data_IF_959173872390
#
_entry.id   IF_959173872390
#
_cell.length_a   1.000
_cell.length_b   1.000
_cell.length_c   1.000
_cell.angle_alpha   90.00
_cell.angle_beta   90.00
_cell.angle_gamma   90.00
#
_symmetry.space_group_name_H-M   'P 1'
#
loop_
_entity.id
_entity.type
_entity.pdbx_description
1 polymer ?
#
# COMPACT_ATOMS: atom_id res chain seq x y z
N UNK A 1 16.36 56.99 -7.50
CA UNK A 1 16.73 56.15 -7.77
C UNK A 1 15.72 55.09 -7.19
N UNK A 2 15.13 54.55 -8.15
CA UNK A 2 13.94 53.50 -7.44
C UNK A 2 14.78 52.06 -7.43
N UNK A 3 14.38 51.85 -6.37
CA UNK A 3 15.11 50.22 -5.92
C UNK A 3 14.20 49.16 -6.55
N UNK A 4 14.24 48.34 -7.01
CA UNK A 4 13.62 47.41 -7.77
C UNK A 4 13.97 45.94 -7.06
N UNK A 5 13.09 45.75 -6.05
CA UNK A 5 12.91 44.59 -6.09
C UNK A 5 12.78 43.08 -6.72
N UNK A 6 13.48 42.31 -7.16
CA UNK A 6 13.32 40.61 -7.74
C UNK A 6 12.62 39.84 -6.68
N UNK A 7 11.38 39.64 -6.56
CA UNK A 7 10.77 38.99 -6.14
C UNK A 7 11.39 37.36 -6.54
N UNK A 8 12.52 36.95 -5.78
CA UNK A 8 12.83 35.57 -6.67
C UNK A 8 11.06 34.43 -5.91
N UNK A 9 11.01 34.22 -7.26
CA UNK A 9 10.27 32.93 -7.34
C UNK A 9 10.54 31.74 -6.72
N UNK A 10 10.82 31.14 -5.64
CA UNK A 10 11.11 30.17 -5.32
C UNK A 10 10.13 29.31 -5.91
N UNK A 11 10.63 28.54 -7.20
CA UNK A 11 9.03 27.54 -7.64
C UNK A 11 9.86 26.14 -6.48
N UNK A 12 8.95 26.43 -5.88
CA UNK A 12 8.91 24.93 -4.87
C UNK A 12 8.77 23.97 -5.82
N UNK A 13 9.70 22.95 -6.25
CA UNK A 13 9.34 21.80 -7.22
C UNK A 13 8.78 20.83 -6.11
N UNK A 14 7.28 20.44 -7.24
CA UNK A 14 6.59 19.73 -6.73
C UNK A 14 7.64 18.60 -6.12
N UNK A 15 8.05 18.26 -5.03
CA UNK A 15 8.66 16.91 -4.36
C UNK A 15 7.34 15.34 -4.59
N UNK A 16 7.74 14.76 -6.10
CA UNK A 16 7.27 13.62 -5.91
C UNK A 16 7.69 13.15 -5.24
N UNK A 17 6.14 12.46 -4.68
CA UNK A 17 5.57 11.70 -3.83
C UNK A 17 6.56 10.13 -3.81
N UNK A 18 7.32 9.78 -3.22
CA UNK A 18 7.95 8.37 -3.72
C UNK A 18 7.29 7.76 -3.89
N UNK A 19 6.25 7.10 -4.59
CA UNK A 19 5.45 5.80 -4.61
C UNK A 19 5.93 4.70 -4.25
N UNK A 20 5.68 4.12 -3.03
CA UNK A 20 6.20 2.49 -2.84
C UNK A 20 5.80 1.67 -3.25
N UNK A 21 6.00 0.69 -4.18
CA UNK A 21 4.72 -0.77 -4.42
C UNK A 21 5.72 -2.05 -3.93
N UNK A 22 4.77 -2.42 -3.41
CA UNK A 22 4.63 -3.99 -2.95
C UNK A 22 3.51 -5.32 -3.56
N UNK A 23 4.29 -5.67 -4.45
CA UNK A 23 3.90 -6.96 -4.84
C UNK A 23 4.09 -8.08 -4.27
N UNK A 24 2.61 -8.88 -3.61
CA UNK A 24 2.73 -9.81 -3.04
C UNK A 24 1.79 -11.02 -3.83
N UNK A 25 2.49 -12.19 -3.49
CA UNK A 25 1.59 -13.46 -4.07
C UNK A 25 1.46 -14.74 -3.02
N UNK A 26 0.06 -15.32 -3.12
CA UNK A 26 -0.42 -16.49 -2.44
C UNK A 26 0.77 -17.44 -2.87
N UNK A 27 0.59 -18.62 -2.12
CA UNK A 27 1.18 -20.07 -2.65
C UNK A 27 0.69 -20.58 -3.72
N UNK A 28 -0.87 -20.40 -3.91
CA UNK A 28 -1.33 -20.82 -5.08
C UNK A 28 -1.38 -20.09 -6.30
N UNK A 29 -0.65 -18.93 -6.69
CA UNK A 29 0.00 -18.08 -7.57
C UNK A 29 -0.92 -17.18 -7.64
N UNK A 30 -1.99 -16.59 -7.19
CA UNK A 30 -2.91 -15.35 -7.19
C UNK A 30 -1.69 -14.54 -6.29
N UNK A 31 -1.97 -13.31 -7.17
CA UNK A 31 -0.74 -11.92 -6.86
C UNK A 31 -1.86 -10.73 -6.49
N UNK A 32 -1.28 -9.70 -5.62
CA UNK A 32 -1.79 -8.43 -6.02
C UNK A 32 -0.74 -7.33 -5.49
N UNK A 33 -0.85 -6.31 -5.87
CA UNK A 33 0.27 -5.33 -5.83
C UNK A 33 -0.33 -4.31 -5.00
N UNK A 34 0.27 -3.48 -3.86
CA UNK A 34 0.35 -2.11 -2.95
C UNK A 34 0.63 -1.66 -3.13
N UNK A 35 0.04 -0.09 -3.66
CA UNK A 35 0.91 1.04 -3.78
C UNK A 35 0.67 2.14 -3.31
N UNK A 36 1.68 2.13 -2.77
CA UNK A 36 1.30 3.24 -1.62
C UNK A 36 1.94 5.16 -2.02
N UNK A 37 0.90 5.95 -1.65
CA UNK A 37 1.50 7.34 -2.75
C UNK A 37 0.63 8.54 -1.86
N UNK A 38 1.66 9.21 -0.95
CA UNK A 38 1.16 10.15 -0.07
C UNK A 38 0.22 9.82 0.79
N UNK A 39 -0.82 10.49 0.67
CA UNK A 39 -2.42 9.82 1.86
C UNK A 39 -2.83 8.96 1.28
N UNK A 40 -2.99 8.25 0.23
CA UNK A 40 -3.47 7.39 -0.12
C UNK A 40 -2.89 6.08 -0.14
N UNK A 41 -3.69 5.18 -0.04
CA UNK A 41 -2.80 3.01 -0.40
C UNK A 41 -4.17 2.38 -1.45
N UNK A 42 -3.96 1.69 -2.34
CA UNK A 42 -4.41 1.37 -2.88
C UNK A 42 -3.74 -0.30 -2.92
N UNK A 43 -4.74 -1.19 -3.65
CA UNK A 43 -4.60 -2.58 -4.14
C UNK A 43 -5.18 -2.98 -5.22
N UNK A 44 -4.16 -3.37 -5.82
CA UNK A 44 -4.80 -4.40 -7.23
C UNK A 44 -4.81 -5.52 -6.95
N UNK A 45 -5.90 -6.36 -7.41
CA UNK A 45 -5.72 -7.99 -7.18
C UNK A 45 -5.58 -8.20 -8.70
N UNK A 46 -4.39 -9.20 -8.93
CA UNK A 46 -3.86 -9.33 -10.41
C UNK A 46 -3.90 -8.21 -11.65
N UNK A 47 -4.58 -8.39 -12.49
CA UNK A 47 -4.73 -7.46 -13.24
C UNK A 47 -5.78 -6.36 -13.09
N UNK A 48 -6.67 -6.36 -12.08
CA UNK A 48 -7.92 -5.26 -11.64
C UNK A 48 -8.18 -4.32 -11.85
N UNK A 49 -8.80 -3.59 -11.56
CA UNK A 49 -8.33 -1.98 -11.43
C UNK A 49 -7.57 -1.84 -9.80
N UNK A 50 -7.44 -0.60 -9.71
CA UNK A 50 -6.78 -0.29 -8.24
C UNK A 50 -7.88 -0.15 -7.37
N UNK A 51 -7.75 -0.94 -6.29
CA UNK A 51 -8.85 -0.39 -5.34
C UNK A 51 -8.35 0.30 -3.99
N UNK A 52 -9.58 1.17 -3.30
CA UNK A 52 -8.72 2.06 -2.22
C UNK A 52 -8.79 0.51 -1.04
N UNK A 53 -7.31 1.36 0.26
CA UNK A 53 -7.27 0.41 0.88
C UNK A 53 -6.50 1.66 2.09
N UNK A 54 -6.94 1.30 3.31
CA UNK A 54 -5.70 1.37 4.26
C UNK A 54 -4.46 0.70 4.71
N UNK A 55 -3.23 1.98 4.73
CA UNK A 55 -2.45 1.22 4.82
C UNK A 55 -2.06 2.01 6.68
N UNK A 56 -1.36 0.89 7.72
CA UNK A 56 -0.51 1.63 8.51
C UNK A 56 1.11 1.15 8.60
N UNK A 57 1.90 1.53 9.21
CA UNK A 57 3.42 1.29 9.21
C UNK A 57 3.55 1.35 10.78
N UNK A 58 3.97 0.61 11.36
CA UNK A 58 4.46 0.50 12.86
C UNK A 58 5.67 -0.67 12.72
N UNK A 59 7.02 -0.17 12.60
CA UNK A 59 8.29 -0.71 12.40
C UNK A 59 8.57 -2.14 13.21
N UNK A 60 8.43 -3.29 12.38
CA UNK A 60 8.82 -3.37 11.61
C UNK A 60 7.85 -3.98 10.49
N UNK A 61 6.33 -3.50 10.58
CA UNK A 61 5.21 -4.39 10.06
C UNK A 61 4.32 -3.07 9.09
N UNK A 62 4.22 -3.22 8.12
CA UNK A 62 3.58 -3.09 6.98
C UNK A 62 2.15 -3.41 7.40
N UNK A 63 1.52 -2.65 7.87
CA UNK A 63 -0.26 -3.70 8.02
C UNK A 63 -1.11 -2.79 6.37
N UNK A 64 -1.13 -3.30 5.91
CA UNK A 64 -2.55 -3.13 4.78
C UNK A 64 -3.84 -3.40 4.76
N UNK A 65 -5.04 -2.63 5.11
CA UNK A 65 -6.46 -3.09 4.97
C UNK A 65 -7.22 -3.16 4.03
N UNK A 66 -8.33 -4.23 3.46
CA UNK A 66 -9.07 -3.75 2.52
C UNK A 66 -10.22 -4.09 2.31
N UNK A 67 -11.38 -3.42 2.52
CA UNK A 67 -13.32 -3.87 2.80
C UNK A 67 -13.76 -3.87 1.44
N UNK A 68 -14.51 -5.20 0.97
CA UNK A 68 -15.12 -4.86 -0.20
C UNK A 68 -16.46 -5.93 0.24
N UNK A 69 -17.52 -5.63 -0.26
CA UNK A 69 -18.91 -6.09 0.21
C UNK A 69 -19.15 -7.31 1.39
N UNK A 70 -18.45 -6.36 2.37
CA UNK A 70 -18.84 -6.86 3.87
C UNK A 70 -17.57 -7.50 4.05
N UNK A 71 -17.19 -8.03 3.01
CA UNK A 71 -15.51 -9.19 3.37
C UNK A 71 -14.48 -7.90 3.58
N UNK A 72 -13.56 -8.44 4.55
CA UNK A 72 -12.03 -8.11 5.00
C UNK A 72 -11.34 -8.42 4.27
N UNK A 73 -9.93 -7.83 3.83
CA UNK A 73 -8.73 -8.67 3.54
C UNK A 73 -7.60 -7.55 4.00
N UNK A 74 -7.24 -8.08 4.85
CA UNK A 74 -5.11 -7.63 5.43
C UNK A 74 -4.28 -8.46 5.41
N UNK A 75 -2.87 -7.91 4.99
CA UNK A 75 -2.14 -8.04 4.83
C UNK A 75 -0.82 -7.57 6.08
N UNK A 76 -0.15 -8.18 6.61
CA UNK A 76 0.94 -7.85 7.66
C UNK A 76 2.01 -8.16 6.36
N UNK A 77 3.36 -7.88 6.52
CA UNK A 77 4.21 -7.66 6.21
C UNK A 77 5.64 -7.17 6.70
N UNK A 78 6.60 -8.19 7.54
CA UNK A 78 7.56 -7.73 8.09
C UNK A 78 8.51 -7.13 6.99
N UNK A 79 9.42 -5.77 6.89
CA UNK A 79 9.65 -5.28 6.23
C UNK A 79 11.09 -5.70 6.39
N UNK A 80 11.76 -5.84 8.04
CA UNK A 80 12.77 -6.59 7.73
C UNK A 80 13.23 -8.17 7.70
N UNK A 81 12.24 -9.15 8.23
CA UNK A 81 12.40 -10.12 7.26
C UNK A 81 11.81 -11.02 6.34
N UNK A 82 10.96 -9.97 5.54
CA UNK A 82 10.70 -10.09 4.37
C UNK A 82 9.13 -11.35 4.65
N UNK A 83 8.78 -11.47 5.61
CA UNK A 83 7.59 -12.39 5.38
C UNK A 83 6.54 -11.58 5.80
N UNK A 84 5.46 -12.39 5.21
CA UNK A 84 4.24 -11.72 5.16
C UNK A 84 2.75 -12.43 5.24
N UNK A 85 1.59 -12.24 5.46
CA UNK A 85 0.76 -12.67 6.30
C UNK A 85 -0.50 -11.98 5.44
N UNK A 86 -1.42 -12.86 4.85
CA UNK A 86 -3.13 -12.39 4.33
C UNK A 86 -4.24 -13.38 5.13
N UNK A 87 -4.88 -11.86 5.73
CA UNK A 87 -6.31 -12.83 6.62
C UNK A 87 -7.07 -12.28 5.64
N UNK A 88 -8.35 -12.90 5.28
CA UNK A 88 -9.23 -12.67 4.80
C UNK A 88 -10.75 -12.87 6.11
N UNK A 89 -11.58 -11.86 6.32
CA UNK A 89 -12.76 -12.07 6.84
C UNK A 89 -13.89 -11.86 6.18
N UNK A 90 -14.75 -13.28 6.28
CA UNK A 90 -15.59 -13.03 4.86
C UNK A 90 -17.14 -12.05 6.03
N UNK A 91 -18.32 -12.20 5.30
CA UNK A 91 -19.14 -11.70 5.72
C UNK A 91 -20.11 -12.53 6.77
N UNK A 92 -19.94 -13.97 6.37
CA UNK A 92 -20.65 -14.88 7.41
C UNK A 92 -19.51 -15.17 8.56
N UNK A 93 -18.26 -14.16 8.81
CA UNK A 93 -17.52 -14.19 10.11
C UNK A 93 -16.59 -15.06 9.73
N UNK A 94 -16.71 -15.98 9.08
CA UNK A 94 -15.26 -16.98 8.69
C UNK A 94 -14.12 -16.48 8.49
N UNK A 95 -13.24 -16.90 8.76
CA UNK A 95 -11.66 -16.24 8.92
C UNK A 95 -10.62 -17.71 7.65
N UNK A 96 -10.01 -16.87 7.22
CA UNK A 96 -8.47 -17.40 6.47
C UNK A 96 -7.50 -17.02 6.61
N UNK A 97 -6.38 -17.67 6.88
CA UNK A 97 -4.76 -16.73 7.01
C UNK A 97 -4.02 -17.75 6.42
N UNK A 98 -3.56 -16.80 5.01
CA UNK A 98 -2.11 -17.55 4.39
C UNK A 98 -0.79 -16.93 4.32
N UNK A 99 -0.39 -17.87 4.19
CA UNK A 99 1.32 -17.18 4.48
C UNK A 99 1.46 -16.62 2.52
N UNK A 100 2.31 -15.30 2.73
CA UNK A 100 2.53 -14.62 1.09
C UNK A 100 4.24 -14.16 1.51
N UNK A 101 4.05 -14.07 -0.21
CA UNK A 101 6.08 -13.39 -0.62
C UNK A 101 5.29 -12.39 -1.04
N UNK A 102 6.04 -11.59 -0.40
CA UNK A 102 5.60 -9.92 -0.79
C UNK A 102 7.28 -9.50 -1.13
N UNK A 103 7.54 -8.68 -1.60
CA UNK A 103 8.60 -7.63 -2.34
C UNK A 103 8.30 -6.56 -2.52
N UNK A 104 9.57 -5.87 -2.66
CA UNK A 104 8.95 -4.43 -2.98
C UNK A 104 9.46 -3.92 -4.32
N UNK A 105 8.64 -3.10 -4.97
CA UNK A 105 8.78 -3.21 -6.68
C UNK A 105 8.97 -1.70 -7.17
#
# INVERSE_FOLDING_TARGET
MKKILLAVLLFATPALAKTNSIVCAFQDGYNFTVVEGGSTTMIQWGDKDFQPAKSNFEDPNLTVVQYANGNMFKVVWNVKTKEAWGFFTMSDGSKDVKPLFCAFK
#
